data_IF_107518730022
#
_entry.id   IF_107518730022
#
_cell.length_a   1.000
_cell.length_b   1.000
_cell.length_c   1.000
_cell.angle_alpha   90.00
_cell.angle_beta   90.00
_cell.angle_gamma   90.00
#
_symmetry.space_group_name_H-M   'P 1'
#
loop_
_entity.id
_entity.type
_entity.pdbx_description
1 polymer ?
#
# COMPACT_ATOMS: atom_id res chain seq x y z
N UNK A 1 -8.17 -5.21 32.61
CA UNK A 1 -9.40 -5.27 31.50
C UNK A 1 -8.28 -6.09 30.63
N UNK A 2 -8.39 -7.25 30.30
CA UNK A 2 -7.43 -8.11 28.99
C UNK A 2 -8.83 -8.43 28.11
N UNK A 3 -8.68 -7.67 26.79
CA UNK A 3 -9.07 -7.75 26.02
C UNK A 3 -8.64 -8.99 24.73
N UNK A 4 -9.30 -9.97 25.33
CA UNK A 4 -8.98 -11.27 24.69
C UNK A 4 -9.88 -11.18 22.76
N UNK A 5 -7.70 -10.50 22.31
CA UNK A 5 -8.40 -10.74 20.75
C UNK A 5 -8.43 -11.86 20.15
N UNK A 6 -9.57 -12.06 19.93
CA UNK A 6 -9.67 -13.19 19.06
C UNK A 6 -8.74 -13.77 17.64
N UNK A 7 -7.97 -14.33 17.27
CA UNK A 7 -7.29 -14.46 16.56
C UNK A 7 -7.83 -15.46 15.99
N UNK A 8 -8.41 -14.99 14.76
CA UNK A 8 -9.01 -15.80 13.63
C UNK A 8 -7.64 -16.12 12.87
N UNK A 9 -7.02 -17.28 12.48
CA UNK A 9 -6.00 -17.66 12.04
C UNK A 9 -6.14 -17.32 10.86
N UNK A 10 -6.63 -16.30 9.49
CA UNK A 10 -6.26 -16.02 8.30
C UNK A 10 -5.25 -14.96 8.38
N UNK A 11 -3.73 -15.43 7.83
CA UNK A 11 -2.86 -14.70 7.60
C UNK A 11 -3.40 -13.55 7.16
N UNK A 12 -3.68 -12.54 7.27
CA UNK A 12 -3.61 -11.26 6.60
C UNK A 12 -2.34 -10.20 6.30
N UNK A 13 -2.49 -10.31 4.72
CA UNK A 13 -0.98 -10.13 4.33
C UNK A 13 -0.42 -8.64 4.94
N UNK A 14 -1.16 -7.80 5.72
CA UNK A 14 -0.81 -6.36 6.11
C UNK A 14 -1.64 -6.36 7.26
N UNK A 15 -1.36 -5.11 8.07
CA UNK A 15 -2.33 -4.71 8.98
C UNK A 15 -2.28 -3.13 8.49
N UNK A 16 -3.08 -2.12 9.14
CA UNK A 16 -3.49 -1.04 8.58
C UNK A 16 -3.74 -0.44 10.54
N UNK A 17 -3.30 1.07 10.47
CA UNK A 17 -4.05 2.06 11.61
C UNK A 17 -4.90 2.56 11.05
N UNK A 18 -5.53 3.46 11.70
CA UNK A 18 -6.91 4.27 12.50
C UNK A 18 -6.39 5.58 11.54
N UNK A 19 -5.40 6.03 11.14
CA UNK A 19 -5.22 7.06 9.97
C UNK A 19 -4.96 7.03 8.41
N UNK A 20 -4.67 5.35 8.18
CA UNK A 20 -4.75 5.01 6.91
C UNK A 20 -6.19 4.77 6.67
N UNK A 21 -6.79 4.12 7.50
CA UNK A 21 -8.68 3.83 7.28
C UNK A 21 -8.87 5.22 6.97
N UNK A 22 -8.96 6.10 7.58
CA UNK A 22 -9.32 7.54 7.20
C UNK A 22 -8.77 7.89 5.86
N UNK A 23 -8.02 7.95 5.68
CA UNK A 23 -7.09 8.31 4.12
C UNK A 23 -7.74 7.29 3.15
N UNK A 24 -7.89 6.11 3.67
CA UNK A 24 -9.11 5.50 2.30
C UNK A 24 -10.72 6.00 2.24
N UNK A 25 -10.74 6.44 2.86
CA UNK A 25 -12.10 6.79 3.35
C UNK A 25 -12.77 7.84 1.75
N UNK A 26 -11.43 8.20 1.65
CA UNK A 26 -11.17 9.97 0.99
C UNK A 26 -11.06 9.28 -0.79
N UNK A 27 -11.33 8.37 -0.79
CA UNK A 27 -11.17 7.98 -2.18
C UNK A 27 -12.05 7.24 -2.88
N UNK A 28 -12.39 7.23 -4.18
CA UNK A 28 -13.45 6.75 -4.63
C UNK A 28 -13.17 5.16 -4.83
N UNK A 29 -13.69 4.75 -4.79
CA UNK A 29 -14.67 3.47 -4.50
C UNK A 29 -13.78 2.17 -5.51
N UNK A 30 -13.61 2.92 -6.93
CA UNK A 30 -13.09 1.81 -8.03
C UNK A 30 -11.47 2.17 -7.34
N UNK A 31 -10.63 3.66 -6.94
CA UNK A 31 -9.42 3.44 -6.91
C UNK A 31 -8.94 2.40 -5.58
N UNK A 32 -10.28 3.06 -4.70
CA UNK A 32 -10.25 1.74 -3.35
C UNK A 32 -9.88 0.37 -3.77
N UNK A 33 -10.47 -0.23 -4.70
CA UNK A 33 -10.36 -1.96 -4.97
C UNK A 33 -8.88 -1.89 -5.44
N UNK A 34 -8.77 -0.83 -6.35
CA UNK A 34 -7.44 -1.09 -7.08
C UNK A 34 -6.38 -1.20 -6.81
N UNK A 35 -6.01 0.04 -5.25
CA UNK A 35 -4.89 0.50 -4.32
C UNK A 35 -5.17 -0.75 -3.21
N UNK A 36 -6.29 -1.76 -2.82
CA UNK A 36 -5.90 -2.60 -1.45
C UNK A 36 -5.47 -3.72 -2.73
N UNK A 37 -5.85 -4.10 -3.84
CA UNK A 37 -5.51 -5.14 -4.11
C UNK A 37 -3.85 -5.30 -4.75
N UNK A 38 -3.10 -4.39 -5.19
CA UNK A 38 -2.20 -3.69 -5.25
C UNK A 38 -1.35 -4.02 -4.05
N UNK A 39 -1.76 -3.30 -2.67
CA UNK A 39 -1.07 -3.97 -1.33
C UNK A 39 -1.25 -5.45 -0.96
N UNK A 40 -1.95 -6.30 -1.22
CA UNK A 40 -2.41 -7.35 -1.15
C UNK A 40 -1.16 -8.24 -1.67
N UNK A 41 -0.86 -7.80 -3.10
CA UNK A 41 0.26 -8.40 -4.20
C UNK A 41 1.33 -8.04 -3.56
N UNK A 42 1.83 -7.04 -3.11
CA UNK A 42 3.10 -6.14 -2.78
C UNK A 42 3.43 -6.04 -1.14
N UNK A 43 2.43 -6.71 -0.32
CA UNK A 43 3.02 -6.63 0.61
C UNK A 43 4.08 -7.31 1.43
N UNK A 44 3.83 -8.83 0.57
CA UNK A 44 4.91 -10.05 0.71
C UNK A 44 6.87 -10.00 0.34
N UNK A 45 6.47 -8.23 -0.18
CA UNK A 45 7.45 -7.94 -1.09
C UNK A 45 8.47 -7.06 -0.72
N UNK A 46 7.93 -6.38 0.46
CA UNK A 46 8.15 -5.10 1.17
C UNK A 46 9.25 -5.09 1.76
N UNK A 47 10.28 -4.14 1.82
CA UNK A 47 11.29 -4.27 2.30
C UNK A 47 11.26 -3.96 4.01
N UNK A 48 12.14 -5.20 4.63
CA UNK A 48 12.45 -4.92 5.93
C UNK A 48 13.11 -3.51 6.50
N UNK A 49 13.01 -2.99 7.69
CA UNK A 49 13.61 -2.26 8.41
C UNK A 49 13.25 -1.39 9.85
N UNK A 50 13.88 -2.47 10.96
CA UNK A 50 13.03 -2.05 11.83
C UNK A 50 13.38 -0.73 12.76
N UNK A 51 12.13 -0.77 12.75
CA UNK A 51 11.69 0.64 13.95
C UNK A 51 12.29 2.17 13.01
N UNK A 52 11.86 1.45 11.65
CA UNK A 52 11.89 2.84 10.39
C UNK A 52 10.78 2.71 9.71
N UNK A 53 10.05 4.14 9.50
CA UNK A 53 9.00 4.19 8.87
C UNK A 53 9.54 4.49 7.57
N UNK A 54 8.83 3.62 6.11
CA UNK A 54 9.47 3.64 4.89
C UNK A 54 7.97 4.21 3.91
N UNK A 55 8.41 4.52 2.87
CA UNK A 55 7.72 4.84 1.66
C UNK A 55 7.92 3.96 0.91
N UNK A 56 6.54 3.92 0.48
CA UNK A 56 6.34 3.27 -1.36
C UNK A 56 5.68 3.87 -1.89
N UNK A 57 5.48 4.23 -3.33
CA UNK A 57 4.60 4.53 -4.49
C UNK A 57 3.94 3.82 -5.25
N UNK A 58 2.86 4.06 -5.58
CA UNK A 58 2.21 3.51 -6.60
C UNK A 58 1.37 4.50 -7.62
N UNK A 59 0.73 3.85 -8.61
CA UNK A 59 0.37 4.39 -9.64
C UNK A 59 -1.03 3.47 -10.03
N UNK A 60 -2.33 4.29 -10.19
CA UNK A 60 -3.40 3.46 -10.86
C UNK A 60 -3.22 3.44 -12.57
N UNK A 61 -2.91 2.71 -13.25
CA UNK A 61 -3.16 3.27 -14.67
C UNK A 61 -4.22 3.34 -15.17
N UNK A 62 -4.90 4.24 -15.97
CA UNK A 62 -6.21 4.79 -16.63
C UNK A 62 -6.09 5.90 -17.38
N UNK A 63 -7.39 6.18 -18.37
CA UNK A 63 -7.37 7.80 -18.55
C UNK A 63 -6.96 8.87 -17.95
N UNK A 64 -6.90 8.52 -16.54
CA UNK A 64 -6.72 9.70 -15.68
C UNK A 64 -5.96 8.95 -14.12
N UNK A 65 -4.31 8.92 -14.55
CA UNK A 65 -4.14 8.02 -13.61
C UNK A 65 -3.27 8.95 -12.28
N UNK A 66 -3.41 8.20 -11.77
CA UNK A 66 -3.85 7.87 -9.75
C UNK A 66 -2.32 7.86 -9.42
N UNK A 67 -1.58 8.49 -9.00
CA UNK A 67 -0.17 8.84 -8.04
C UNK A 67 -0.63 8.75 -6.33
N UNK A 68 0.09 7.68 -5.90
CA UNK A 68 -0.05 7.94 -4.57
C UNK A 68 0.99 7.49 -3.62
N UNK A 69 1.31 7.61 -2.70
CA UNK A 69 2.61 6.92 -1.62
C UNK A 69 1.65 6.15 -0.80
N UNK A 70 2.31 5.36 0.22
CA UNK A 70 1.93 4.03 1.47
C UNK A 70 3.33 5.00 2.30
N UNK A 71 2.90 4.82 3.46
CA UNK A 71 3.77 4.95 4.40
C UNK A 71 3.67 4.02 5.34
N UNK A 72 4.99 3.17 5.64
CA UNK A 72 4.08 1.43 6.44
C UNK A 72 5.82 1.73 7.09
N UNK A 73 5.21 0.74 8.46
CA UNK A 73 6.31 0.43 9.27
C UNK A 73 6.37 -1.26 8.80
N UNK A 74 7.34 -2.19 8.30
CA UNK A 74 7.66 -3.42 8.22
C UNK A 74 8.72 -4.48 9.16
N UNK A 75 8.65 -4.61 10.17
CA UNK A 75 9.59 -5.25 11.23
C UNK A 75 10.16 -6.43 10.55
N UNK A 76 11.04 -7.36 11.26
CA UNK A 76 11.43 -8.69 11.24
C UNK A 76 10.20 -9.54 12.11
N UNK A 77 9.62 -10.60 11.51
CA UNK A 77 8.79 -11.41 11.82
C UNK A 77 7.79 -10.56 11.93
N UNK A 78 7.21 -9.41 11.38
CA UNK A 78 5.85 -8.78 11.84
C UNK A 78 5.28 -8.49 10.48
N UNK A 79 3.97 -8.68 10.18
CA UNK A 79 3.22 -8.07 9.07
C UNK A 79 3.77 -7.06 9.00
N UNK A 80 3.84 -5.91 7.47
CA UNK A 80 3.55 -4.70 7.60
C UNK A 80 2.25 -3.95 7.77
N UNK A 81 2.82 -3.22 8.62
CA UNK A 81 1.71 -2.29 9.30
C UNK A 81 1.74 -0.46 8.16
N UNK A 82 0.54 -0.59 7.71
CA UNK A 82 0.33 0.61 6.81
C UNK A 82 -0.51 1.88 7.73
N UNK A 83 0.37 2.98 7.76
CA UNK A 83 -0.01 4.04 8.40
C UNK A 83 -0.82 5.26 7.91
N UNK A 84 -0.50 5.47 6.56
CA UNK A 84 -1.26 6.35 5.91
C UNK A 84 -0.91 6.33 4.47
N UNK A 85 -2.32 7.11 3.74
CA UNK A 85 -2.02 7.16 2.07
C UNK A 85 -2.36 8.54 1.58
N UNK A 86 -1.55 8.92 0.57
CA UNK A 86 -1.27 10.71 0.42
C UNK A 86 -1.80 10.25 -1.02
N UNK A 87 -2.37 10.85 -1.97
CA UNK A 87 -2.16 11.11 -3.44
C UNK A 87 -0.92 12.20 -3.36
N UNK A 88 -0.39 11.79 -4.62
CA UNK A 88 1.13 12.35 -4.68
C UNK A 88 1.40 13.27 -6.55
N UNK A 89 2.13 13.82 -6.52
CA UNK A 89 2.08 14.49 -7.94
C UNK A 89 3.23 13.92 -8.89
N UNK A 90 2.75 13.60 -10.62
CA UNK A 90 3.35 12.40 -11.59
C UNK A 90 5.18 12.86 -10.83
N UNK A 91 6.05 14.08 -11.04
CA UNK A 91 7.11 14.56 -10.49
C UNK A 91 7.56 13.76 -9.55
N UNK A 92 6.60 13.41 -8.15
CA UNK A 92 7.18 12.74 -6.78
C UNK A 92 7.13 11.29 -7.21
N UNK A 93 6.37 10.87 -7.70
CA UNK A 93 6.21 9.36 -8.43
C UNK A 93 7.37 9.42 -9.07
N UNK A 94 8.02 9.94 -10.21
CA UNK A 94 9.19 9.70 -10.66
C UNK A 94 10.52 9.50 -10.13
N UNK A 95 10.52 10.35 -9.11
CA UNK A 95 11.47 10.05 -7.93
C UNK A 95 11.45 8.83 -7.00
N UNK A 96 10.18 8.12 -6.67
CA UNK A 96 10.42 7.23 -5.99
C UNK A 96 10.73 6.04 -7.21
N UNK A 97 10.69 5.99 -8.61
CA UNK A 97 10.70 5.18 -9.71
C UNK A 97 11.84 4.80 -9.68
N UNK A 98 12.47 6.37 -9.65
CA UNK A 98 14.37 6.19 -9.74
C UNK A 98 14.91 5.71 -8.38
N UNK A 99 14.40 5.36 -7.71
CA UNK A 99 15.00 4.66 -6.20
C UNK A 99 14.36 3.56 -5.86
N UNK A 100 13.89 3.20 -6.30
CA UNK A 100 13.28 1.74 -6.91
C UNK A 100 12.53 1.33 -5.90
N UNK A 101 11.31 2.49 -5.33
CA UNK A 101 10.66 2.22 -4.09
C UNK A 101 9.31 2.44 -4.76
N UNK A 102 8.69 1.59 -5.38
CA UNK A 102 7.53 1.52 -6.50
C UNK A 102 6.45 0.36 -6.13
N UNK A 103 5.54 0.15 -5.78
CA UNK A 103 4.30 -0.99 -6.22
C UNK A 103 4.38 -1.39 -7.30
N UNK A 104 4.85 -2.75 -7.67
CA UNK A 104 3.94 -3.65 -8.89
C UNK A 104 2.61 -3.92 -9.33
N UNK A 105 2.12 -2.83 -10.44
CA UNK A 105 0.89 -3.86 -10.40
C UNK A 105 1.31 -4.52 -11.44
N UNK A 106 0.80 -5.99 -10.74
CA UNK A 106 0.93 -7.48 -11.72
C UNK A 106 -0.12 -7.22 -12.75
N UNK A 107 -1.22 -6.71 -13.00
CA UNK A 107 -2.34 -6.79 -13.92
C UNK A 107 -1.70 -6.17 -15.48
N UNK A 108 -0.69 -5.93 -15.68
CA UNK A 108 -0.35 -5.08 -16.78
C UNK A 108 -0.71 -6.57 -18.21
N UNK A 109 -1.82 -7.37 -18.03
CA UNK A 109 -1.88 -8.20 -19.16
C UNK A 109 -3.38 -8.20 -19.62
N UNK A 110 -3.89 -7.31 -19.78
CA UNK A 110 -5.20 -6.85 -19.98
C UNK A 110 -5.49 -5.52 -20.68
N UNK A 111 -4.53 -4.97 -21.29
CA UNK A 111 -5.43 -4.25 -22.29
C UNK A 111 -4.20 -5.11 -24.04
N UNK A 112 -4.31 -6.48 -24.30
CA UNK A 112 -4.21 -6.72 -25.76
C UNK A 112 -6.07 -6.79 -26.30
N UNK A 113 -6.40 -5.17 -27.02
CA UNK A 113 -7.38 -5.55 -27.85
C UNK A 113 -6.51 -5.91 -29.13
#
# INVERSE_FOLDING_TARGET
>A
MESEQRYTEVERPFDYDETFLVSLRKLHKQLLIHIVRALEDNAPYLPKKDGWVQDVAGVIKGHDPYFFKIEYLHQEYETPLFLEIEEISTDEYLDYMIEDTILIDLEDDTYRI
#
